data_IF_075464737411
#
_entry.id   IF_075464737411
#
_cell.length_a   1.000
_cell.length_b   1.000
_cell.length_c   1.000
_cell.angle_alpha   90.00
_cell.angle_beta   90.00
_cell.angle_gamma   90.00
#
_symmetry.space_group_name_H-M   'P 1'
#
loop_
_entity.id
_entity.type
_entity.pdbx_description
1 polymer ?
#
# COMPACT_ATOMS: atom_id res chain seq x y z
N UNK A 1 2.85 -0.48 -5.36
CA UNK A 1 2.38 -1.46 -5.87
C UNK A 1 1.23 -1.64 -5.14
N UNK A 2 0.18 -1.91 -5.86
CA UNK A 2 -0.97 -2.43 -5.31
C UNK A 2 -1.25 -3.90 -5.18
N UNK A 3 -1.74 -3.96 -3.68
CA UNK A 3 -2.24 -4.99 -2.66
C UNK A 3 -1.16 -6.54 -3.13
N UNK A 4 0.28 -5.88 -3.17
CA UNK A 4 1.28 -6.95 -2.78
C UNK A 4 1.16 -8.01 -2.04
N UNK A 5 1.88 -9.48 -2.13
CA UNK A 5 1.67 -10.95 -1.33
C UNK A 5 2.74 -11.40 -1.34
N UNK A 6 3.00 -11.75 0.40
CA UNK A 6 3.92 -13.04 0.03
C UNK A 6 3.45 -14.53 -0.26
N UNK A 7 4.99 -15.23 -0.75
CA UNK A 7 3.98 -16.72 -0.91
C UNK A 7 3.72 -17.45 0.42
N UNK A 8 2.48 -18.02 0.33
CA UNK A 8 2.52 -19.11 1.88
C UNK A 8 3.22 -19.52 2.76
N UNK A 9 4.11 -20.38 1.87
CA UNK A 9 5.36 -21.27 2.34
C UNK A 9 7.03 -20.84 1.91
N UNK A 10 7.09 -19.22 1.51
CA UNK A 10 7.79 -19.15 1.08
C UNK A 10 8.56 -18.07 2.36
N UNK A 11 9.78 -17.87 2.97
CA UNK A 11 10.78 -16.51 3.42
C UNK A 11 10.23 -15.30 2.77
N UNK A 12 9.86 -14.21 3.64
CA UNK A 12 9.35 -13.13 2.98
C UNK A 12 10.82 -12.04 2.72
N UNK A 13 11.67 -12.09 4.02
CA UNK A 13 12.98 -12.13 3.54
C UNK A 13 14.09 -12.47 2.66
N UNK A 14 13.42 -13.38 2.11
CA UNK A 14 14.77 -14.55 0.60
C UNK A 14 14.10 -13.42 -0.61
N UNK A 15 12.76 -13.33 -0.61
CA UNK A 15 11.73 -12.68 -1.62
C UNK A 15 12.28 -11.35 -2.29
N UNK A 16 12.43 -10.56 -0.81
CA UNK A 16 11.90 -9.00 -0.68
C UNK A 16 12.97 -8.50 0.06
N UNK A 17 13.87 -9.19 0.60
CA UNK A 17 14.95 -8.41 1.13
C UNK A 17 16.22 -7.90 0.50
N UNK A 18 16.12 -7.66 -0.53
CA UNK A 18 16.91 -7.47 -1.77
C UNK A 18 16.48 -6.45 -2.66
N UNK A 19 15.34 -5.89 -2.33
CA UNK A 19 14.90 -4.82 -3.27
C UNK A 19 15.57 -3.62 -2.78
N UNK A 20 16.05 -2.94 -3.13
CA UNK A 20 17.04 -1.49 -3.22
C UNK A 20 15.99 -0.39 -3.19
N UNK A 21 15.21 -0.96 -4.90
CA UNK A 21 14.49 0.41 -4.94
C UNK A 21 13.70 1.28 -4.22
N UNK A 22 12.95 2.23 -4.36
CA UNK A 22 12.24 3.10 -3.92
C UNK A 22 10.82 2.15 -4.01
N UNK A 23 9.80 1.76 -2.79
CA UNK A 23 8.86 0.89 -2.80
C UNK A 23 7.63 1.07 -2.26
N UNK A 24 6.08 1.66 -2.40
CA UNK A 24 5.31 2.31 -1.98
C UNK A 24 4.19 0.82 -2.32
N UNK A 25 4.18 0.43 -1.06
CA UNK A 25 3.19 -1.28 -0.95
C UNK A 25 1.30 -0.35 -0.74
N UNK A 26 0.56 -0.98 -0.93
CA UNK A 26 -1.02 -0.51 -0.78
C UNK A 26 -2.05 -1.66 -0.29
N UNK A 27 -2.57 -1.88 0.83
CA UNK A 27 -3.38 -2.99 0.67
C UNK A 27 -4.69 -2.49 1.49
N UNK A 28 -5.72 -3.17 1.53
CA UNK A 28 -6.95 -2.74 2.22
C UNK A 28 -7.07 -3.96 3.63
N UNK A 29 -7.61 -3.78 4.53
CA UNK A 29 -8.08 -4.38 5.51
C UNK A 29 -8.82 -5.66 5.54
N UNK A 30 -9.64 -5.61 4.21
CA UNK A 30 -10.37 -6.56 3.43
C UNK A 30 -9.81 -7.11 2.68
N UNK A 31 -8.38 -6.59 1.89
CA UNK A 31 -8.27 -7.28 0.65
C UNK A 31 -8.06 -9.03 0.45
N UNK A 32 -8.62 -9.27 0.54
CA UNK A 32 -9.04 -10.95 0.56
C UNK A 32 -8.60 -11.15 -1.11
N UNK A 33 -7.82 -11.43 -1.60
CA UNK A 33 -7.77 -12.51 -3.07
C UNK A 33 -9.23 -13.30 -3.39
N UNK A 34 -10.08 -13.10 -4.46
CA UNK A 34 -10.95 -14.14 -5.20
C UNK A 34 -10.39 -15.05 -5.38
N UNK A 35 -9.22 -14.93 -6.03
CA UNK A 35 -8.62 -16.17 -6.71
C UNK A 35 -6.67 -16.59 -6.24
N UNK A 36 -6.87 -17.38 -5.43
CA UNK A 36 -5.58 -18.01 -4.93
C UNK A 36 -5.39 -17.83 -3.67
N UNK A 37 -4.51 -17.75 -2.71
CA UNK A 37 -4.27 -17.59 -1.23
C UNK A 37 -3.56 -16.61 -0.78
N UNK A 38 -3.90 -15.35 -1.58
CA UNK A 38 -3.64 -13.78 -0.54
C UNK A 38 -4.20 -13.68 0.21
N UNK A 39 -4.13 -13.89 1.63
CA UNK A 39 -4.70 -13.23 2.02
C UNK A 39 -3.93 -12.13 3.25
N UNK A 40 -4.78 -11.38 4.14
CA UNK A 40 -4.35 -10.12 4.70
C UNK A 40 -3.00 -10.19 5.30
N UNK A 41 -2.67 -11.25 5.60
CA UNK A 41 -1.36 -11.98 6.77
C UNK A 41 -0.27 -11.73 5.62
N UNK A 42 -0.57 -12.72 4.30
CA UNK A 42 0.45 -12.42 3.51
C UNK A 42 0.84 -10.99 2.48
N UNK A 43 0.33 -10.09 2.92
CA UNK A 43 0.12 -8.87 2.21
C UNK A 43 0.92 -8.27 3.53
N UNK A 44 0.43 -7.82 4.50
CA UNK A 44 1.53 -7.37 5.65
C UNK A 44 2.80 -7.87 5.64
N UNK A 45 3.11 -9.39 5.59
CA UNK A 45 4.40 -9.69 5.42
C UNK A 45 5.48 -9.06 4.41
N UNK A 46 5.37 -8.34 3.51
CA UNK A 46 6.06 -7.54 2.25
C UNK A 46 6.70 -6.83 3.06
N UNK A 47 5.97 -5.62 3.57
CA UNK A 47 6.44 -4.24 4.07
C UNK A 47 7.79 -4.87 5.32
N UNK A 48 7.81 -5.81 6.09
CA UNK A 48 8.61 -6.06 7.19
C UNK A 48 9.84 -7.01 6.93
N UNK A 49 9.87 -7.48 5.24
CA UNK A 49 10.74 -7.90 4.78
C UNK A 49 11.25 -7.13 4.13
N UNK A 50 10.80 -5.89 3.37
CA UNK A 50 11.70 -5.33 2.68
C UNK A 50 12.75 -4.76 3.63
N UNK A 51 14.13 -4.06 2.97
CA UNK A 51 15.02 -3.36 3.65
C UNK A 51 14.81 -1.76 3.69
N UNK A 52 15.26 -1.47 4.86
CA UNK A 52 15.25 0.13 4.96
C UNK A 52 15.27 1.31 3.73
N UNK A 53 14.82 2.57 3.94
CA UNK A 53 15.45 3.48 2.90
C UNK A 53 13.98 3.49 1.82
N UNK A 54 13.37 4.79 1.50
CA UNK A 54 12.19 4.76 0.57
C UNK A 54 11.30 3.75 0.73
N UNK A 55 11.08 3.13 1.60
CA UNK A 55 9.97 2.41 1.68
C UNK A 55 8.91 2.50 2.35
N UNK A 56 7.65 2.34 1.92
CA UNK A 56 6.03 3.13 2.24
C UNK A 56 5.12 1.87 2.41
N UNK A 57 4.26 1.76 3.22
CA UNK A 57 3.21 0.89 3.24
C UNK A 57 1.79 2.52 3.70
N UNK A 58 0.55 1.76 3.15
CA UNK A 58 -0.27 2.30 3.44
C UNK A 58 -0.91 0.78 3.70
N UNK A 59 -2.18 0.57 4.47
CA UNK A 59 -3.29 -0.02 5.10
C UNK A 59 -4.48 0.63 5.23
N UNK A 60 -5.18 0.85 3.88
CA UNK A 60 -7.06 1.06 4.12
C UNK A 60 -7.60 0.18 4.51
N UNK A 61 -8.12 1.06 6.01
CA UNK A 61 -9.29 0.42 6.70
C UNK A 61 -10.55 0.56 6.01
N UNK A 62 -11.21 -1.00 6.05
CA UNK A 62 -12.35 -1.66 5.34
C UNK A 62 -12.43 -1.74 4.01
N UNK A 63 -11.01 -1.40 3.20
CA UNK A 63 -10.49 -1.55 2.08
C UNK A 63 -10.43 -3.18 1.54
N UNK A 64 -11.55 -3.14 0.23
CA UNK A 64 -11.17 -4.47 -0.16
C UNK A 64 -10.18 -4.23 -1.70
N UNK A 65 -10.19 -5.50 -2.26
CA UNK A 65 -9.32 -5.45 -3.22
C UNK A 65 -9.65 -4.23 -4.33
N UNK A 66 -10.87 -4.00 -5.00
CA UNK A 66 -11.83 -3.57 -5.50
C UNK A 66 -11.47 -1.89 -5.37
N UNK A 67 -10.94 -1.58 -4.06
CA UNK A 67 -10.52 -0.03 -3.85
C UNK A 67 -9.60 0.24 -5.00
N UNK A 68 -8.58 -0.66 -5.17
CA UNK A 68 -7.63 -0.42 -6.16
C UNK A 68 -8.00 -0.13 -7.41
N UNK A 69 -9.16 -0.11 -7.87
CA UNK A 69 -9.88 -0.35 -9.21
C UNK A 69 -10.79 0.74 -9.32
N UNK A 70 -11.52 1.09 -10.37
CA UNK A 70 -12.57 1.95 -10.49
C UNK A 70 -14.23 1.53 -10.23
N UNK A 71 -13.97 0.18 -10.41
CA UNK A 71 -15.14 -0.69 -10.30
C UNK A 71 -15.61 -1.43 -8.91
N UNK A 72 -16.49 -2.25 -8.73
CA UNK A 72 -16.67 -2.86 -8.01
C UNK A 72 -16.17 -4.57 -8.25
N UNK A 73 -16.03 -5.48 -7.58
CA UNK A 73 -15.68 -6.44 -8.15
C UNK A 73 -16.81 -7.64 -7.22
N UNK A 74 -16.82 -8.87 -8.47
CA UNK A 74 -18.01 -10.18 -7.80
C UNK A 74 -17.06 -10.39 -6.95
N UNK A 75 -18.01 -10.56 -5.40
CA UNK A 75 -17.73 -10.66 -4.07
C UNK A 75 -17.41 -9.76 -2.99
N UNK A 76 -17.44 -8.42 -3.23
CA UNK A 76 -17.29 -6.82 -2.42
C UNK A 76 -17.82 -7.54 -1.50
N UNK A 77 -18.42 -6.88 -0.23
CA UNK A 77 -19.53 -6.89 0.64
C UNK A 77 -19.31 -5.39 1.59
N UNK A 78 -18.37 -4.75 1.30
CA UNK A 78 -18.15 -3.47 1.77
C UNK A 78 -18.53 -2.36 1.04
N UNK A 79 -19.59 -1.61 1.47
CA UNK A 79 -19.78 -0.31 0.66
C UNK A 79 -18.12 0.69 0.17
N UNK A 80 -18.25 1.09 -1.24
CA UNK A 80 -16.95 1.72 -1.14
C UNK A 80 -17.14 3.42 -0.50
N UNK A 81 -15.78 3.19 -0.07
CA UNK A 81 -15.42 4.09 0.74
C UNK A 81 -14.71 5.76 -0.36
N UNK A 82 -15.28 6.37 -0.95
CA UNK A 82 -14.96 7.63 -1.77
C UNK A 82 -13.14 8.23 -1.01
N UNK A 83 -13.20 8.09 0.43
CA UNK A 83 -11.76 8.37 0.79
C UNK A 83 -10.63 7.52 0.21
N UNK A 84 -11.07 6.24 0.05
CA UNK A 84 -9.52 5.27 -0.42
C UNK A 84 -9.25 5.75 -1.65
N UNK A 85 -9.50 6.09 -2.99
CA UNK A 85 -9.33 6.77 -4.25
C UNK A 85 -8.95 7.91 -3.92
N UNK A 86 -9.22 8.66 -2.45
CA UNK A 86 -8.69 10.47 -2.46
C UNK A 86 -6.99 10.10 -2.08
N UNK A 87 -6.99 8.77 -0.88
CA UNK A 87 -5.82 8.50 -0.37
C UNK A 87 -4.85 8.21 -1.62
N UNK A 88 -4.84 6.82 -2.38
CA UNK A 88 -4.44 6.53 -3.33
C UNK A 88 -3.80 7.68 -4.40
N UNK A 89 -4.87 8.36 -4.63
CA UNK A 89 -4.41 9.07 -5.86
C UNK A 89 -3.32 10.39 -4.93
N UNK A 90 -3.88 10.36 -3.75
CA UNK A 90 -2.51 11.58 -3.56
C UNK A 90 -1.27 10.72 -2.95
N UNK A 91 -1.12 9.93 -2.85
CA UNK A 91 -0.05 9.20 -1.91
C UNK A 91 1.36 8.81 -3.38
N UNK A 92 0.10 7.95 -4.19
CA UNK A 92 0.96 7.82 -5.68
C UNK A 92 1.41 8.68 -6.54
N UNK A 93 0.37 9.53 -6.66
CA UNK A 93 1.25 10.92 -7.12
C UNK A 93 2.25 11.24 -6.49
N UNK A 94 2.08 11.70 -5.47
CA UNK A 94 3.33 12.22 -4.38
C UNK A 94 4.56 11.53 -5.01
N UNK A 95 4.30 10.16 -4.22
CA UNK A 95 5.37 9.04 -4.70
C UNK A 95 6.09 9.27 -5.88
N UNK A 96 5.64 9.19 -7.09
CA UNK A 96 5.93 9.35 -8.58
C UNK A 96 7.09 10.64 -8.52
N UNK A 97 5.97 12.01 -7.87
CA UNK A 97 6.53 13.22 -7.99
C UNK A 97 7.69 13.20 -7.31
N UNK A 98 8.15 12.59 -6.24
CA UNK A 98 9.70 12.67 -5.27
C UNK A 98 10.60 11.34 -5.91
N UNK A 99 9.92 10.41 -6.47
CA UNK A 99 11.01 9.61 -6.78
C UNK A 99 11.27 9.25 -8.77
N UNK A 100 10.64 9.57 -9.59
CA UNK A 100 10.68 9.64 -10.99
C UNK A 100 11.05 11.27 -11.27
N UNK A 101 10.28 12.40 -11.10
CA UNK A 101 10.44 13.75 -10.79
C UNK A 101 11.40 14.62 -10.19
N UNK A 102 11.88 13.37 -8.91
CA UNK A 102 13.18 14.26 -8.19
C UNK A 102 12.50 15.66 -7.09
N UNK A 103 11.23 15.30 -7.55
CA UNK A 103 10.21 16.90 -6.34
C UNK A 103 10.43 16.00 -5.10
N UNK A 104 11.11 17.25 -4.50
CA UNK A 104 11.75 17.65 -2.80
C UNK A 104 10.68 17.73 -2.35
N UNK A 105 9.66 18.58 -2.58
CA UNK A 105 8.39 18.92 -1.56
C UNK A 105 7.66 17.67 -1.56
N UNK A 106 7.62 16.94 -2.33
CA UNK A 106 6.42 16.02 -2.26
C UNK A 106 7.00 14.40 -1.87
N UNK A 107 8.85 14.70 -1.79
CA UNK A 107 9.60 13.61 -0.73
C UNK A 107 9.55 13.96 0.63
N UNK A 108 9.74 14.94 0.77
CA UNK A 108 9.12 16.26 1.90
C UNK A 108 7.65 15.80 2.88
N UNK A 109 6.79 15.94 1.73
CA UNK A 109 5.30 15.37 1.98
C UNK A 109 5.12 13.87 2.54
N UNK A 110 5.67 13.21 1.47
CA UNK A 110 5.84 11.63 2.13
C UNK A 110 6.46 11.42 3.52
N UNK A 111 7.73 11.98 3.69
CA UNK A 111 8.44 11.38 4.99
C UNK A 111 8.00 12.20 6.20
N UNK A 112 6.98 13.39 5.68
CA UNK A 112 6.76 13.57 7.10
C UNK A 112 5.26 13.47 7.50
N UNK A 113 4.46 14.48 7.89
CA UNK A 113 3.27 14.75 8.07
C UNK A 113 1.95 14.45 6.77
N UNK A 114 2.52 14.61 5.62
CA UNK A 114 1.67 14.85 4.91
C UNK A 114 0.64 13.73 4.61
N UNK A 115 1.16 12.39 4.45
CA UNK A 115 0.44 11.23 4.21
C UNK A 115 -0.46 11.22 5.42
N UNK A 116 -0.67 11.81 6.47
CA UNK A 116 -1.84 12.04 7.49
C UNK A 116 -2.94 12.74 7.30
N UNK A 117 -2.43 13.82 6.30
CA UNK A 117 -3.74 14.72 5.84
C UNK A 117 -4.69 14.16 4.66
N UNK A 118 -4.42 12.91 4.22
CA UNK A 118 -5.16 12.30 3.35
C UNK A 118 -5.79 11.34 3.79
N UNK A 119 -5.20 10.85 5.03
CA UNK A 119 -5.67 9.18 5.65
C UNK A 119 -6.65 9.67 6.76
N UNK A 120 -7.76 8.83 6.52
CA UNK A 120 -8.47 8.93 7.63
C UNK A 120 -7.82 8.07 9.04
N UNK A 121 -8.47 8.08 10.22
CA UNK A 121 -8.07 7.76 11.88
C UNK A 121 -7.63 6.16 11.65
N UNK A 122 -7.98 5.35 11.13
CA UNK A 122 -7.97 4.25 11.09
C UNK A 122 -7.24 3.14 9.90
N UNK A 123 -6.73 4.06 9.24
CA UNK A 123 -5.93 3.80 8.39
C UNK A 123 -4.34 4.06 8.65
N UNK A 124 -3.47 2.85 8.50
CA UNK A 124 -2.02 2.58 9.13
C UNK A 124 -1.08 3.12 7.82
N UNK A 125 -0.59 4.13 8.10
CA UNK A 125 0.77 4.59 7.40
C UNK A 125 2.23 4.29 7.89
N UNK A 126 2.88 3.29 7.30
CA UNK A 126 4.49 3.05 7.85
C UNK A 126 5.42 3.48 6.84
N UNK A 127 6.66 4.11 7.48
CA UNK A 127 8.09 4.55 6.42
C UNK A 127 9.58 3.71 6.61
N UNK A 128 10.07 3.08 6.39
CA UNK A 128 11.26 2.87 6.48
C UNK A 128 12.19 2.90 5.43
#
# INVERSE_FOLDING_TARGET
MFSPSSLRRGDPQQAFGAVQIPWMLMTGTKDIALIGDADLKSRLAVFPALPPSGKYEVVLFNAEHSAFSDRALPGDREPRNPHHHRAILALSTAFWDAYVRGDKDAKEWLDGDGPRSVLEQRDRWQIK
#
